data_IF_284893011019
#
_entry.id   IF_284893011019
#
_cell.length_a   1.000
_cell.length_b   1.000
_cell.length_c   1.000
_cell.angle_alpha   90.00
_cell.angle_beta   90.00
_cell.angle_gamma   90.00
#
_symmetry.space_group_name_H-M   'P 1'
#
loop_
_entity.id
_entity.type
_entity.pdbx_description
1 polymer ?
#
# COMPACT_ATOMS: atom_id res chain seq x y z
N UNK A 1 -5.29 38.72 8.15
CA UNK A 1 -4.43 37.69 7.16
C UNK A 1 -4.91 36.45 8.49
N UNK A 2 -6.12 35.82 7.97
CA UNK A 2 -5.89 34.58 8.86
C UNK A 2 -5.00 33.24 8.42
N UNK A 3 -4.79 32.37 9.98
CA UNK A 3 -3.99 31.43 9.54
C UNK A 3 -4.20 30.08 9.09
N UNK A 4 -3.52 29.67 8.05
CA UNK A 4 -4.01 28.31 7.64
C UNK A 4 -4.46 27.57 8.21
N UNK A 5 -5.50 26.73 8.32
CA UNK A 5 -6.46 25.75 8.87
C UNK A 5 -5.57 24.28 9.07
N UNK A 6 -5.20 23.83 10.10
CA UNK A 6 -4.61 22.95 10.13
C UNK A 6 -5.26 21.71 9.14
N UNK A 7 -4.69 20.77 8.63
CA UNK A 7 -5.21 19.41 8.43
C UNK A 7 -5.82 18.73 9.41
N UNK A 8 -7.38 18.07 9.32
CA UNK A 8 -8.14 17.55 10.12
C UNK A 8 -7.30 15.72 10.24
N UNK A 9 -7.40 15.59 11.72
CA UNK A 9 -6.68 13.98 11.32
C UNK A 9 -6.90 13.14 10.79
N UNK A 10 -8.40 13.71 10.73
CA UNK A 10 -9.44 12.61 9.07
C UNK A 10 -8.30 12.79 7.76
N UNK A 11 -8.48 13.81 7.56
CA UNK A 11 -7.36 14.30 5.86
C UNK A 11 -5.80 13.62 6.25
N UNK A 12 -5.27 13.67 7.48
CA UNK A 12 -3.71 13.71 7.84
C UNK A 12 -4.06 11.96 7.72
N UNK A 13 -4.85 11.28 7.66
CA UNK A 13 -5.14 9.94 7.79
C UNK A 13 -4.95 9.08 6.36
N UNK A 14 -5.68 9.94 5.52
CA UNK A 14 -5.99 9.87 4.15
C UNK A 14 -4.73 10.03 3.22
N UNK A 15 -4.18 11.56 3.70
CA UNK A 15 -2.67 11.55 3.00
C UNK A 15 -2.03 10.28 3.42
N UNK A 16 -1.52 9.71 4.68
CA UNK A 16 -0.66 8.74 4.67
C UNK A 16 -1.03 7.33 4.12
N UNK A 17 -2.58 7.08 4.14
CA UNK A 17 -2.42 5.37 3.15
C UNK A 17 -2.47 6.07 1.22
N UNK A 18 -2.69 7.35 1.06
CA UNK A 18 -2.19 7.98 -0.65
C UNK A 18 -0.62 7.63 -0.18
N UNK A 19 0.27 7.75 0.52
CA UNK A 19 1.61 8.24 0.53
C UNK A 19 2.33 6.76 -0.25
N UNK A 20 1.46 5.13 0.99
CA UNK A 20 2.07 4.09 0.87
C UNK A 20 1.79 3.98 -0.87
N UNK A 21 0.84 4.15 -1.61
CA UNK A 21 0.23 3.77 -2.79
C UNK A 21 1.80 4.86 -3.93
N UNK A 22 1.19 6.20 -3.41
CA UNK A 22 2.05 6.56 -4.62
C UNK A 22 3.69 6.75 -4.63
N UNK A 23 3.69 7.10 -3.28
CA UNK A 23 5.38 7.17 -2.71
C UNK A 23 6.33 5.85 -2.88
N UNK A 24 5.93 4.85 -2.63
CA UNK A 24 6.48 3.21 -2.33
C UNK A 24 6.69 2.64 -3.59
N UNK A 25 4.85 2.60 -4.10
CA UNK A 25 4.76 2.13 -5.25
C UNK A 25 4.94 2.20 -6.53
N UNK A 26 4.52 3.83 -6.57
CA UNK A 26 4.38 4.44 -7.70
C UNK A 26 6.00 5.08 -8.02
N UNK A 27 6.57 5.64 -7.43
CA UNK A 27 7.58 6.39 -7.25
C UNK A 27 9.23 5.62 -7.02
N UNK A 28 8.72 4.01 -6.75
CA UNK A 28 9.52 3.29 -5.86
C UNK A 28 10.59 4.31 -5.11
N UNK A 29 9.80 5.05 -4.05
CA UNK A 29 10.60 5.57 -2.75
C UNK A 29 10.92 4.07 -1.75
N UNK A 30 11.83 3.49 -1.89
CA UNK A 30 11.38 2.47 -1.10
C UNK A 30 11.45 2.78 0.31
N UNK A 31 12.54 3.52 0.68
CA UNK A 31 12.81 4.26 1.83
C UNK A 31 11.51 4.89 2.88
N UNK A 32 10.64 5.04 2.36
CA UNK A 32 9.02 5.45 2.69
C UNK A 32 8.78 4.27 3.70
N UNK A 33 8.93 3.30 3.10
CA UNK A 33 8.40 1.75 3.88
C UNK A 33 9.04 1.94 5.66
N UNK A 34 9.74 3.03 5.46
CA UNK A 34 10.56 2.90 7.03
C UNK A 34 10.18 3.97 7.86
N UNK A 35 9.49 5.23 7.16
CA UNK A 35 8.84 6.41 7.20
C UNK A 35 7.09 6.00 8.03
N UNK A 36 6.49 5.25 6.89
CA UNK A 36 5.01 5.01 7.18
C UNK A 36 4.55 3.41 8.29
N UNK A 37 5.39 2.46 8.25
CA UNK A 37 5.47 1.73 9.22
C UNK A 37 5.74 1.76 10.27
N UNK A 38 5.37 1.45 11.55
CA UNK A 38 5.95 1.32 12.78
C UNK A 38 6.75 0.27 12.53
N UNK A 39 7.31 0.03 13.88
CA UNK A 39 8.55 -1.20 14.17
C UNK A 39 7.31 -2.63 14.08
N UNK A 40 6.48 -2.13 14.91
CA UNK A 40 5.25 -3.04 15.66
C UNK A 40 4.34 -3.41 14.43
N UNK A 41 4.72 -2.52 13.45
CA UNK A 41 3.09 -2.80 12.31
C UNK A 41 3.15 -4.14 11.54
N UNK A 42 1.86 -4.87 11.68
CA UNK A 42 1.90 -6.02 11.50
C UNK A 42 0.25 -5.78 9.90
N UNK A 43 1.00 -6.46 9.31
CA UNK A 43 -0.05 -6.46 7.69
C UNK A 43 -0.66 -7.64 7.61
N UNK A 44 -1.84 -7.84 7.63
CA UNK A 44 -2.44 -9.01 7.09
C UNK A 44 -2.69 -8.95 5.46
N UNK A 45 -2.18 -10.12 4.70
CA UNK A 45 -1.90 -10.26 3.35
C UNK A 45 -2.93 -10.98 3.18
N UNK A 46 -4.12 -11.30 3.07
CA UNK A 46 -5.02 -12.70 3.12
C UNK A 46 -4.43 -13.30 3.82
N UNK A 47 -4.03 -14.41 3.73
CA UNK A 47 -3.48 -15.61 5.10
C UNK A 47 -2.31 -15.09 5.57
N UNK A 48 -1.02 -14.58 4.84
CA UNK A 48 -0.05 -14.13 4.96
C UNK A 48 -0.03 -13.32 6.01
N UNK A 49 0.81 -12.89 7.27
CA UNK A 49 1.39 -12.19 7.89
C UNK A 49 2.45 -11.79 7.91
N UNK A 50 2.77 -9.71 7.23
CA UNK A 50 4.05 -9.41 7.62
C UNK A 50 4.08 -8.46 8.85
N UNK A 51 5.60 -8.59 9.37
CA UNK A 51 5.68 -8.34 10.42
C UNK A 51 6.59 -7.38 10.43
N UNK A 52 6.19 -6.00 10.46
CA UNK A 52 7.69 -4.60 10.83
C UNK A 52 7.54 -4.40 9.38
N UNK A 53 8.64 -3.07 9.47
CA UNK A 53 8.96 -2.81 8.11
C UNK A 53 10.47 -3.53 7.30
N UNK A 54 10.61 -4.03 7.80
CA UNK A 54 11.98 -4.90 7.13
C UNK A 54 11.16 -6.20 6.39
N UNK A 55 10.20 -7.04 7.14
CA UNK A 55 9.52 -8.27 6.60
C UNK A 55 8.48 -7.14 5.43
N UNK A 56 8.17 -6.16 5.33
CA UNK A 56 7.72 -5.44 4.14
C UNK A 56 7.83 -5.26 2.81
N UNK A 57 9.45 -4.79 3.54
CA UNK A 57 10.42 -4.36 2.39
C UNK A 57 11.12 -5.79 2.01
N UNK A 58 11.01 -6.74 2.25
CA UNK A 58 11.73 -7.91 1.67
C UNK A 58 10.15 -8.50 1.25
N UNK A 59 9.09 -8.34 1.18
CA UNK A 59 8.15 -8.80 0.33
C UNK A 59 7.60 -7.42 -0.98
N UNK A 60 8.02 -6.09 -0.65
CA UNK A 60 7.86 -5.41 -1.51
C UNK A 60 9.71 -5.59 -2.87
N UNK A 61 10.55 -6.13 -1.87
CA UNK A 61 11.34 -6.67 -3.23
C UNK A 61 11.32 -7.68 -3.86
N UNK A 62 10.67 -8.43 -2.90
CA UNK A 62 10.37 -9.70 -3.84
C UNK A 62 9.56 -9.48 -5.43
N UNK A 63 8.13 -8.76 -5.27
CA UNK A 63 7.38 -8.12 -5.60
C UNK A 63 8.48 -7.43 -6.95
N UNK A 64 9.44 -6.49 -6.89
CA UNK A 64 9.75 -6.20 -7.40
C UNK A 64 10.98 -7.10 -8.57
N UNK A 65 11.43 -7.90 -7.83
CA UNK A 65 12.01 -9.40 -8.57
C UNK A 65 11.51 -9.95 -9.80
N UNK A 66 9.69 -9.90 -9.56
CA UNK A 66 8.90 -10.46 -10.73
C UNK A 66 8.37 -9.80 -11.62
N UNK A 67 8.45 -8.32 -11.36
CA UNK A 67 7.38 -7.56 -11.68
C UNK A 67 7.87 -6.32 -11.70
N UNK A 68 8.05 -5.42 -12.89
CA UNK A 68 8.38 -4.15 -13.14
C UNK A 68 7.08 -2.94 -13.60
N UNK A 69 7.53 -1.96 -14.15
CA UNK A 69 6.36 -0.84 -14.01
C UNK A 69 4.87 -0.91 -13.33
N UNK A 70 5.36 -0.52 -12.06
CA UNK A 70 4.34 -0.61 -11.38
C UNK A 70 3.47 0.57 -11.75
N UNK A 71 1.85 0.59 -11.60
CA UNK A 71 1.35 1.80 -11.69
C UNK A 71 0.39 1.95 -10.52
N UNK A 72 -0.07 2.27 -9.76
CA UNK A 72 -0.71 2.17 -8.74
C UNK A 72 -2.07 3.17 -8.89
N UNK A 73 -3.16 2.96 -9.01
CA UNK A 73 -3.92 3.90 -9.41
C UNK A 73 -4.90 3.50 -8.12
N UNK A 74 -4.60 4.82 -6.84
CA UNK A 74 -5.79 4.71 -5.99
C UNK A 74 -6.85 5.24 -6.00
N UNK A 75 -8.27 4.78 -5.32
CA UNK A 75 -9.44 5.05 -5.08
C UNK A 75 -9.81 6.17 -4.36
N UNK A 76 -10.67 6.45 -3.97
CA UNK A 76 -10.96 7.76 -3.21
C UNK A 76 -10.83 6.86 -1.79
N UNK A 77 -10.17 7.39 -0.70
CA UNK A 77 -9.61 7.41 0.37
C UNK A 77 -10.43 7.78 1.34
N UNK A 78 -10.98 6.48 2.22
CA UNK A 78 -12.02 7.07 3.39
C UNK A 78 -11.30 6.76 5.06
N UNK A 79 -11.61 7.61 6.05
CA UNK A 79 -11.29 7.77 7.34
C UNK A 79 -12.07 7.88 7.88
N UNK A 80 -11.93 7.05 9.39
CA UNK A 80 -12.73 6.90 10.15
C UNK A 80 -12.09 6.55 11.82
N UNK A 81 -12.33 7.71 12.49
CA UNK A 81 -11.40 7.05 14.10
C UNK A 81 -10.21 6.86 13.38
N UNK A 82 -9.16 6.13 13.70
CA UNK A 82 -7.50 6.21 13.99
C UNK A 82 -7.43 5.72 12.08
N UNK A 83 -8.69 4.85 11.47
CA UNK A 83 -8.54 3.86 10.08
C UNK A 83 -8.77 4.66 9.34
N UNK A 84 -8.40 4.06 7.77
CA UNK A 84 -7.97 4.71 6.84
C UNK A 84 -7.84 3.48 5.95
N UNK A 85 -8.91 3.81 4.77
CA UNK A 85 -8.59 2.28 3.71
C UNK A 85 -8.87 3.36 2.09
N UNK A 86 -8.77 2.42 1.25
CA UNK A 86 -8.63 2.79 -0.06
C UNK A 86 -8.98 1.56 -0.91
N UNK A 87 -9.38 1.32 -2.32
CA UNK A 87 -9.69 0.81 -3.31
C UNK A 87 -8.76 1.12 -4.35
N UNK A 88 -7.72 0.67 -4.32
CA UNK A 88 -6.90 0.28 -5.38
C UNK A 88 -6.83 -0.61 -6.74
N UNK A 89 -6.41 -0.03 -8.28
CA UNK A 89 -6.40 -1.20 -9.46
C UNK A 89 -4.38 -0.86 -9.35
N UNK A 90 -3.99 -1.88 -9.75
CA UNK A 90 -2.21 -1.88 -9.89
C UNK A 90 -2.10 -2.90 -11.88
N UNK A 91 -1.48 -1.58 -12.26
CA UNK A 91 -1.03 -2.23 -13.14
C UNK A 91 0.72 -3.03 -13.13
N UNK A 92 0.79 -3.78 -14.21
CA UNK A 92 2.72 -3.81 -13.99
C UNK A 92 3.14 -5.21 -14.95
N UNK A 93 4.13 -5.43 -14.99
CA UNK A 93 4.78 -6.48 -16.03
C UNK A 93 5.09 -7.94 -15.61
N UNK A 94 4.92 -8.54 -15.89
CA UNK A 94 5.29 -9.86 -15.44
C UNK A 94 6.89 -10.21 -16.10
N UNK A 95 7.85 -10.04 -15.35
CA UNK A 95 9.43 -9.55 -16.01
C UNK A 95 9.80 -11.37 -17.16
N UNK A 96 9.26 -12.84 -16.45
CA UNK A 96 9.41 -13.65 -16.99
C UNK A 96 8.97 -13.86 -18.24
N UNK A 97 7.65 -13.52 -18.55
CA UNK A 97 6.82 -13.39 -19.79
C UNK A 97 6.39 -11.88 -20.67
N UNK A 98 6.84 -11.22 -20.23
CA UNK A 98 6.63 -9.86 -20.35
C UNK A 98 4.72 -9.45 -20.55
N UNK A 99 4.12 -10.58 -19.87
CA UNK A 99 3.07 -10.21 -19.64
C UNK A 99 2.20 -9.12 -18.79
N UNK A 100 1.26 -8.05 -19.92
CA UNK A 100 0.35 -6.83 -18.86
C UNK A 100 0.14 -7.71 -17.63
N UNK A 101 0.04 -7.50 -16.75
CA UNK A 101 -0.77 -7.57 -15.25
C UNK A 101 -1.59 -6.56 -14.79
N UNK A 102 -3.01 -6.72 -14.44
CA UNK A 102 -3.87 -5.80 -13.73
C UNK A 102 -4.50 -6.68 -12.97
N UNK A 103 -4.35 -6.28 -11.38
CA UNK A 103 -4.94 -6.62 -10.21
C UNK A 103 -5.50 -5.23 -9.20
N UNK A 104 -6.80 -5.87 -8.69
CA UNK A 104 -7.61 -4.88 -8.09
C UNK A 104 -7.16 -5.22 -6.36
N UNK A 105 -7.71 -4.40 -5.55
CA UNK A 105 -7.48 -4.70 -4.51
C UNK A 105 -8.02 -3.70 -3.07
N UNK A 106 -8.05 -3.44 -1.83
CA UNK A 106 -8.37 -2.78 -0.83
C UNK A 106 -7.96 -2.95 0.25
N UNK A 107 -6.89 -2.51 0.94
CA UNK A 107 -6.34 -1.69 1.77
C UNK A 107 -7.19 -0.98 3.21
N UNK A 108 -6.71 -1.16 4.27
CA UNK A 108 -7.13 -0.36 5.40
C UNK A 108 -5.57 -0.33 6.18
N UNK A 109 -5.54 0.90 7.27
CA UNK A 109 -4.65 0.76 7.99
C UNK A 109 -5.02 1.57 9.10
N UNK A 110 -4.80 1.06 10.32
CA UNK A 110 -4.70 1.94 11.72
C UNK A 110 -3.57 2.40 11.62
N UNK A 111 -3.83 3.64 12.39
CA UNK A 111 -2.81 4.98 12.20
C UNK A 111 -2.39 5.39 13.69
N UNK A 112 -1.44 5.59 14.13
CA UNK A 112 -1.24 5.89 15.57
C UNK A 112 0.29 6.40 15.33
N UNK A 113 0.17 7.71 15.77
CA UNK A 113 1.52 8.99 16.11
C UNK A 113 2.36 8.92 14.75
N UNK A 114 1.35 9.29 13.35
CA UNK A 114 1.53 9.52 11.96
C UNK A 114 2.15 8.28 11.13
N UNK A 115 2.10 6.89 12.00
CA UNK A 115 2.57 5.88 10.85
C UNK A 115 1.69 4.33 11.22
N UNK A 116 1.66 3.92 10.41
CA UNK A 116 0.66 2.01 10.33
C UNK A 116 1.65 1.52 11.62
N UNK A 117 0.55 1.20 12.52
CA UNK A 117 0.28 0.25 13.53
C UNK A 117 -0.42 -1.50 13.27
N UNK A 118 -1.43 -1.04 12.23
CA UNK A 118 -1.89 -2.35 11.80
C UNK A 118 -2.59 -2.07 10.22
N UNK A 119 -2.22 -3.14 9.36
CA UNK A 119 -3.11 -3.17 7.83
C UNK A 119 -3.55 -4.35 7.90
N UNK A 120 -4.68 -3.89 6.71
CA UNK A 120 -4.83 -5.15 6.07
C UNK A 120 -5.47 -4.99 4.44
N UNK A 121 -4.78 -6.00 3.87
CA UNK A 121 -4.85 -5.97 2.57
C UNK A 121 -5.61 -7.20 2.05
N UNK A 122 -6.41 -7.04 1.11
CA UNK A 122 -7.32 -8.32 0.49
C UNK A 122 -7.18 -7.77 -1.10
N UNK A 123 -6.69 -8.36 -1.82
CA UNK A 123 -6.63 -8.09 -3.66
C UNK A 123 -6.68 -9.79 -4.04
N UNK A 124 -7.16 -9.70 -5.27
CA UNK A 124 -7.34 -10.56 -6.62
C UNK A 124 -5.86 -11.61 -6.87
N UNK A 125 -5.69 -11.90 -5.90
CA UNK A 125 -4.47 -13.17 -5.91
C UNK A 125 -5.69 -14.41 -7.25
N UNK A 126 -6.36 -14.73 -7.04
CA UNK A 126 -6.73 -16.04 -7.95
C UNK A 126 -6.48 -15.31 -9.55
N UNK A 127 -7.48 -13.91 -9.54
CA UNK A 127 -7.03 -13.21 -10.92
C UNK A 127 -5.55 -13.12 -11.13
N UNK A 128 -4.52 -12.90 -10.39
CA UNK A 128 -3.26 -12.79 -10.87
C UNK A 128 -2.59 -13.97 -11.15
N UNK A 129 -3.08 -15.10 -10.57
CA UNK A 129 -2.60 -16.72 -11.24
C UNK A 129 -3.43 -17.05 -12.44
N UNK A 130 -4.66 -16.69 -12.54
CA UNK A 130 -4.71 -16.95 -13.81
C UNK A 130 -3.97 -16.05 -14.96
N UNK A 131 -3.97 -15.08 -15.03
CA UNK A 131 -3.42 -14.50 -15.95
C UNK A 131 -1.75 -14.70 -15.95
N UNK A 132 -0.98 -15.16 -15.09
CA UNK A 132 0.48 -16.15 -15.23
C UNK A 132 0.56 -17.29 -15.46
N UNK A 133 -0.98 -17.99 -15.62
CA UNK A 133 -1.30 -19.30 -16.62
C UNK A 133 -0.80 -19.36 -18.07
#
# INVERSE_FOLDING_TARGET
>A
MSAPQPISALDQQKHLVNRWFEEIWNQGRREVIFELFAPECVLYDGDALIRGPQEFAAFYDNLQSQFSDFRITPGTALAEGDLASLRWSAHCRHRATGKDISVSGISIVRIRDGCFVEAWQNWDAAGLAAQLA
#
